data_IF_507727382869
#
_entry.id   IF_507727382869
#
_cell.length_a   1.000
_cell.length_b   1.000
_cell.length_c   1.000
_cell.angle_alpha   90.00
_cell.angle_beta   90.00
_cell.angle_gamma   90.00
#
_symmetry.space_group_name_H-M   'P 1'
#
loop_
_entity.id
_entity.type
_entity.pdbx_description
1 polymer ?
#
# COMPACT_ATOMS: atom_id res chain seq x y z
N UNK A 1 22.50 -15.32 5.60
CA UNK A 1 20.99 -14.46 5.64
C UNK A 1 21.29 -13.51 7.06
N UNK A 2 21.33 -12.32 6.46
CA UNK A 2 21.74 -11.24 7.65
C UNK A 2 20.18 -10.60 8.33
N UNK A 3 20.33 -11.09 9.76
CA UNK A 3 19.17 -10.95 10.38
C UNK A 3 18.34 -9.89 10.48
N UNK A 4 19.09 -8.38 10.36
CA UNK A 4 18.75 -7.09 9.85
C UNK A 4 17.51 -6.84 8.92
N UNK A 5 17.25 -8.10 8.17
CA UNK A 5 16.73 -7.70 6.48
C UNK A 5 15.20 -8.71 6.72
N UNK A 6 14.84 -9.24 8.02
CA UNK A 6 13.85 -10.30 8.44
C UNK A 6 13.04 -9.48 9.30
N UNK A 7 11.44 -9.69 9.53
CA UNK A 7 10.36 -9.40 9.69
C UNK A 7 9.74 -8.09 9.44
N UNK A 8 9.36 -7.03 9.99
CA UNK A 8 9.07 -5.91 9.92
C UNK A 8 9.92 -4.65 10.04
N UNK A 9 11.60 -4.96 11.03
CA UNK A 9 12.47 -4.05 10.71
C UNK A 9 12.74 -4.41 9.32
N UNK A 10 13.17 -5.71 8.64
CA UNK A 10 13.76 -5.48 7.38
C UNK A 10 12.41 -4.64 6.64
N UNK A 11 11.47 -4.85 6.30
CA UNK A 11 10.42 -3.97 5.29
C UNK A 11 10.66 -2.53 5.69
N UNK A 12 10.64 -2.24 7.19
CA UNK A 12 10.78 -0.89 7.40
C UNK A 12 12.28 0.07 6.90
N UNK A 13 13.40 -1.30 6.73
CA UNK A 13 14.44 -0.53 6.28
C UNK A 13 14.79 -0.56 4.96
N UNK A 14 14.03 -1.93 3.85
CA UNK A 14 13.76 -1.11 2.46
C UNK A 14 12.84 -0.53 1.63
N UNK A 15 12.14 -0.07 2.73
CA UNK A 15 10.80 0.58 2.29
C UNK A 15 11.10 2.29 2.23
N UNK A 16 11.13 2.97 1.34
CA UNK A 16 11.52 4.41 1.32
C UNK A 16 10.65 4.90 1.98
N UNK A 17 10.61 5.15 3.60
CA UNK A 17 9.48 6.13 4.34
C UNK A 17 9.38 7.46 3.85
N UNK A 18 10.45 8.22 2.96
CA UNK A 18 9.70 9.22 2.63
C UNK A 18 8.65 8.98 1.58
N UNK A 19 8.27 8.03 1.22
CA UNK A 19 6.89 7.85 0.25
C UNK A 19 5.58 7.38 1.46
N UNK A 20 5.84 6.73 2.27
CA UNK A 20 5.01 7.07 3.22
C UNK A 20 4.38 8.67 3.66
N UNK A 21 5.19 9.14 3.54
CA UNK A 21 4.74 10.88 4.01
C UNK A 21 4.44 11.72 2.48
N UNK A 22 4.70 11.79 1.42
CA UNK A 22 4.02 11.97 -0.25
C UNK A 22 2.72 11.16 -0.70
N UNK A 23 2.87 9.97 0.21
CA UNK A 23 1.47 9.20 -0.08
C UNK A 23 0.32 9.91 1.17
N UNK A 24 0.84 10.75 1.85
CA UNK A 24 -0.48 11.36 2.64
C UNK A 24 -1.16 12.20 2.10
N UNK A 25 -0.48 12.70 1.27
CA UNK A 25 -1.04 14.47 -0.07
C UNK A 25 -2.70 14.09 -0.18
N UNK A 26 -2.75 13.01 -1.02
CA UNK A 26 -3.78 12.25 -1.88
C UNK A 26 -5.10 12.59 -1.05
N UNK A 27 -4.98 11.12 0.03
CA UNK A 27 -5.28 10.96 0.83
C UNK A 27 -6.05 12.20 1.93
N UNK A 28 -4.80 13.32 2.53
CA UNK A 28 -5.52 14.45 3.17
C UNK A 28 -6.18 15.37 2.51
N UNK A 29 -5.93 15.35 1.02
CA UNK A 29 -6.96 16.15 0.47
C UNK A 29 -8.52 15.61 0.23
N UNK A 30 -8.68 14.99 -0.46
CA UNK A 30 -9.83 13.71 -0.11
C UNK A 30 -10.73 14.06 1.21
N UNK A 31 -9.66 13.97 2.15
CA UNK A 31 -10.14 13.73 3.96
C UNK A 31 -10.85 15.24 3.80
N UNK A 32 -10.11 16.59 3.39
CA UNK A 32 -10.80 18.01 3.31
C UNK A 32 -11.72 18.16 2.92
N UNK A 33 -12.08 17.61 1.46
CA UNK A 33 -12.97 17.82 0.66
C UNK A 33 -14.05 17.09 1.27
N UNK A 34 -13.90 16.08 2.11
CA UNK A 34 -15.60 15.30 2.22
C UNK A 34 -15.70 15.76 3.71
N UNK A 35 -14.68 16.57 4.49
CA UNK A 35 -15.54 17.25 5.88
C UNK A 35 -15.73 18.33 5.18
N UNK A 36 -15.16 19.20 4.20
CA UNK A 36 -16.05 19.77 3.22
C UNK A 36 -17.25 19.70 3.42
N UNK A 37 -17.65 19.05 3.21
CA UNK A 37 -19.10 18.24 2.68
C UNK A 37 -19.58 18.24 3.71
N UNK A 38 -19.54 17.29 5.14
CA UNK A 38 -19.86 17.12 6.49
C UNK A 38 -19.86 18.34 7.12
N UNK A 39 -19.56 19.45 6.85
CA UNK A 39 -20.01 20.83 7.11
C UNK A 39 -21.00 21.26 7.22
N UNK A 40 -21.26 20.68 5.84
CA UNK A 40 -22.83 21.52 4.86
C UNK A 40 -24.07 20.36 5.24
N UNK A 41 -23.58 19.79 5.63
CA UNK A 41 -24.41 18.32 6.00
C UNK A 41 -24.73 18.17 7.63
N UNK A 42 -25.97 18.02 7.83
CA UNK A 42 -27.15 17.98 9.21
C UNK A 42 -26.74 16.59 9.87
N UNK A 43 -25.54 15.79 9.18
CA UNK A 43 -25.06 14.14 9.69
C UNK A 43 -24.57 14.37 10.76
N UNK A 44 -25.07 13.31 11.91
CA UNK A 44 -24.03 13.11 13.47
C UNK A 44 -23.16 12.64 12.50
N UNK A 45 -21.70 12.80 13.49
CA UNK A 45 -20.37 12.32 13.19
C UNK A 45 -20.39 10.62 13.58
N UNK A 46 -21.40 10.10 14.35
CA UNK A 46 -20.79 8.59 15.23
C UNK A 46 -21.80 7.98 13.91
N UNK A 47 -22.78 8.75 13.06
CA UNK A 47 -23.43 7.45 12.40
C UNK A 47 -22.86 7.61 10.98
N UNK A 48 -21.99 8.45 10.71
CA UNK A 48 -21.24 7.93 9.73
C UNK A 48 -19.65 7.55 9.71
N UNK A 49 -19.26 7.41 10.63
CA UNK A 49 -18.23 6.59 11.52
C UNK A 49 -18.84 5.10 11.42
N UNK A 50 -19.98 4.46 11.63
CA UNK A 50 -20.89 3.49 11.80
C UNK A 50 -20.66 3.02 10.45
N UNK A 51 -21.18 3.72 9.35
CA UNK A 51 -21.48 3.49 8.15
C UNK A 51 -19.87 3.30 7.59
N UNK A 52 -19.35 4.00 8.10
CA UNK A 52 -17.76 3.85 7.31
C UNK A 52 -16.86 2.48 7.91
N UNK A 53 -17.53 2.21 9.19
CA UNK A 53 -17.47 0.83 9.65
C UNK A 53 -17.79 -0.42 8.81
N UNK A 54 -18.83 -0.21 8.59
CA UNK A 54 -20.01 -1.00 8.34
C UNK A 54 -19.38 -1.09 6.36
N UNK A 55 -18.90 -0.17 5.83
CA UNK A 55 -18.59 -0.37 4.63
C UNK A 55 -16.86 -1.57 4.56
N UNK A 56 -16.47 -1.10 5.91
CA UNK A 56 -14.42 -1.31 5.86
C UNK A 56 -14.84 -2.92 6.06
N UNK A 57 -15.81 -2.86 6.84
CA UNK A 57 -16.10 -4.34 7.41
C UNK A 57 -16.37 -5.42 6.61
N UNK A 58 -17.74 -4.91 5.74
CA UNK A 58 -18.17 -5.80 4.78
C UNK A 58 -17.09 -6.22 3.25
N UNK A 59 -16.33 -4.99 3.37
CA UNK A 59 -15.80 -4.79 2.01
C UNK A 59 -14.24 -5.00 1.74
N UNK A 60 -13.76 -4.70 3.19
CA UNK A 60 -12.28 -4.62 3.00
C UNK A 60 -11.45 -6.16 3.24
N UNK A 61 -12.50 -7.38 3.69
CA UNK A 61 -11.79 -9.16 3.68
C UNK A 61 -11.43 -9.58 1.96
N UNK A 62 -12.58 -8.85 1.49
CA UNK A 62 -11.69 -9.09 -0.19
C UNK A 62 -11.26 -8.35 -0.37
N UNK A 63 -11.15 -7.26 -0.73
CA UNK A 63 -9.62 -6.51 -1.08
C UNK A 63 -8.53 -7.63 -0.30
N UNK A 64 -8.23 -7.69 0.99
CA UNK A 64 -7.39 -7.98 1.90
C UNK A 64 -6.99 -9.77 1.25
N UNK A 65 -8.12 -10.00 0.50
CA UNK A 65 -7.90 -11.48 -0.25
C UNK A 65 -7.24 -11.20 -1.10
N UNK A 66 -7.91 -10.43 -2.23
CA UNK A 66 -7.59 -10.30 -3.69
C UNK A 66 -5.97 -9.43 -3.77
N UNK A 67 -5.04 -8.98 -2.62
CA UNK A 67 -4.36 -8.37 -2.70
C UNK A 67 -3.47 -9.84 -2.29
N UNK A 68 -3.72 -10.48 -1.53
CA UNK A 68 -2.77 -11.84 -0.68
C UNK A 68 -2.84 -12.88 -2.21
N UNK A 69 -3.41 -13.13 -2.56
CA UNK A 69 -3.45 -13.69 -3.93
C UNK A 69 -3.20 -12.78 -4.93
N UNK A 70 -2.89 -11.55 -5.49
CA UNK A 70 -1.50 -11.41 -6.07
C UNK A 70 -0.28 -11.63 -5.89
N UNK A 71 -0.46 -10.99 -4.19
CA UNK A 71 1.03 -11.39 -3.49
C UNK A 71 1.68 -12.85 -3.92
N UNK A 72 0.52 -13.93 -3.69
CA UNK A 72 1.25 -14.93 -3.50
C UNK A 72 1.73 -15.51 -4.99
N UNK A 73 0.47 -15.35 -6.05
CA UNK A 73 1.10 -15.40 -7.26
C UNK A 73 2.42 -15.04 -7.50
N UNK A 74 2.78 -13.45 -7.37
CA UNK A 74 3.96 -13.09 -7.32
C UNK A 74 5.04 -13.88 -6.93
N UNK A 75 4.81 -14.34 -5.79
CA UNK A 75 5.86 -15.30 -5.11
C UNK A 75 6.27 -16.76 -5.70
N UNK A 76 5.03 -17.20 -5.98
CA UNK A 76 5.12 -18.13 -6.82
C UNK A 76 5.67 -18.45 -8.35
N UNK A 77 5.65 -17.26 -9.08
CA UNK A 77 6.98 -16.80 -9.71
C UNK A 77 8.17 -16.91 -9.20
N UNK A 78 9.01 -16.79 -8.34
CA UNK A 78 9.66 -16.09 -7.70
C UNK A 78 11.05 -17.10 -8.54
N UNK A 79 10.90 -18.68 -8.43
CA UNK A 79 11.57 -19.43 -8.97
C UNK A 79 11.98 -19.34 -10.45
N UNK A 80 11.34 -18.13 -11.21
CA UNK A 80 11.50 -17.77 -13.01
C UNK A 80 12.86 -17.00 -13.16
N UNK A 81 13.11 -16.75 -14.09
CA UNK A 81 14.70 -16.67 -14.84
C UNK A 81 14.55 -14.74 -14.78
N UNK A 82 12.97 -14.45 -14.40
CA UNK A 82 12.76 -13.22 -14.61
C UNK A 82 12.68 -12.68 -13.19
N UNK A 83 12.61 -13.22 -12.37
CA UNK A 83 12.83 -13.29 -10.75
C UNK A 83 14.24 -13.31 -10.31
N UNK A 84 14.95 -13.72 -11.12
CA UNK A 84 16.44 -14.35 -10.74
C UNK A 84 17.15 -12.86 -11.45
N UNK A 85 16.79 -12.72 -12.15
CA UNK A 85 17.12 -10.95 -12.74
C UNK A 85 16.69 -9.81 -11.84
N UNK A 86 15.59 -9.82 -11.55
CA UNK A 86 14.59 -8.78 -10.52
C UNK A 86 15.32 -8.97 -8.88
N UNK A 87 16.24 -9.96 -8.83
CA UNK A 87 16.94 -10.65 -7.32
C UNK A 87 18.14 -9.66 -7.89
N UNK A 88 18.79 -9.88 -8.62
CA UNK A 88 20.14 -9.64 -9.25
C UNK A 88 20.23 -8.22 -9.18
N UNK A 89 19.75 -7.43 -9.81
CA UNK A 89 19.16 -5.99 -10.21
C UNK A 89 19.30 -5.10 -8.38
N UNK A 90 20.15 -4.16 -7.94
CA UNK A 90 20.79 -2.94 -7.01
C UNK A 90 19.24 -2.08 -7.46
N UNK A 91 19.11 -1.72 -6.29
CA UNK A 91 17.96 -0.50 -6.31
C UNK A 91 18.87 0.68 -6.01
N UNK A 92 19.87 1.58 -6.99
CA UNK A 92 20.02 3.12 -6.79
C UNK A 92 21.26 2.94 -6.16
N UNK A 93 22.34 2.09 -6.12
CA UNK A 93 23.48 1.80 -5.14
C UNK A 93 23.13 1.27 -4.09
N UNK A 94 22.04 0.93 -3.42
CA UNK A 94 21.76 0.39 -2.49
C UNK A 94 21.78 -1.26 -2.52
N UNK A 95 21.73 -1.30 -1.19
CA UNK A 95 21.92 -3.22 -0.54
C UNK A 95 20.68 -3.46 -1.10
N UNK A 96 19.48 -3.26 -1.73
CA UNK A 96 18.30 -3.96 -2.30
C UNK A 96 18.48 -4.24 -3.42
N UNK A 97 17.68 -5.48 -3.47
CA UNK A 97 17.17 -5.89 -4.66
C UNK A 97 15.59 -5.43 -5.11
N UNK A 98 15.46 -4.98 -6.40
CA UNK A 98 14.33 -4.92 -6.97
C UNK A 98 12.97 -5.80 -6.87
N UNK A 99 13.19 -6.90 -6.40
CA UNK A 99 12.20 -7.84 -5.92
C UNK A 99 12.28 -7.86 -4.26
N UNK A 100 13.49 -7.30 -3.36
CA UNK A 100 13.16 -6.83 -2.12
C UNK A 100 12.13 -5.41 -1.86
N UNK A 101 12.56 -4.90 -2.94
CA UNK A 101 11.94 -3.28 -2.60
C UNK A 101 10.22 -3.71 -2.70
N UNK A 102 9.65 -4.82 -3.99
CA UNK A 102 8.32 -4.69 -4.44
C UNK A 102 7.55 -5.45 -3.22
N UNK A 103 8.62 -6.77 -2.43
CA UNK A 103 8.16 -7.12 -1.31
C UNK A 103 7.69 -6.40 -0.40
N UNK A 104 8.53 -5.55 0.06
CA UNK A 104 8.53 -4.45 1.10
C UNK A 104 7.04 -3.45 0.70
N UNK A 105 6.87 -3.08 -0.29
CA UNK A 105 5.50 -2.47 -1.00
C UNK A 105 4.22 -2.87 -0.54
N UNK A 106 4.94 -4.66 -0.87
CA UNK A 106 3.27 -5.46 -0.93
C UNK A 106 2.98 -5.52 0.88
N UNK A 107 4.13 -5.66 1.43
CA UNK A 107 4.02 -6.02 3.02
C UNK A 107 3.22 -4.56 3.73
N UNK A 108 3.79 -3.40 3.31
CA UNK A 108 3.44 -2.03 4.11
C UNK A 108 2.39 -1.59 3.84
N UNK A 109 1.58 -1.89 2.22
CA UNK A 109 0.18 -1.70 1.84
C UNK A 109 -0.88 -2.96 2.57
N UNK A 110 -0.01 -4.11 2.21
CA UNK A 110 -1.46 -4.90 3.53
C UNK A 110 -1.37 -4.46 4.74
N UNK A 111 -0.48 -4.26 5.41
CA UNK A 111 -0.53 -3.72 6.72
C UNK A 111 -1.44 -2.35 6.85
N UNK A 112 -1.65 -1.47 6.03
CA UNK A 112 -2.28 -0.40 5.85
C UNK A 112 -3.75 -1.12 5.84
N UNK A 113 -4.19 -1.78 5.30
CA UNK A 113 -4.70 -2.23 4.62
C UNK A 113 -5.69 -2.72 5.97
N UNK A 114 -4.68 -3.81 6.02
CA UNK A 114 -5.28 -4.72 7.47
C UNK A 114 -5.89 -4.33 8.56
N UNK A 115 -4.65 -2.73 9.14
CA UNK A 115 -4.56 -2.29 10.28
C UNK A 115 -6.41 -0.96 10.10
N UNK A 116 -6.56 -0.87 8.60
CA UNK A 116 -7.87 -0.07 8.26
C UNK A 116 -8.76 -1.24 9.07
N UNK A 117 -9.01 -1.98 8.67
CA UNK A 117 -10.20 -2.93 8.68
C UNK A 117 -10.13 -3.31 10.34
N UNK A 118 -8.93 -3.83 10.74
CA UNK A 118 -9.05 -4.16 12.26
C UNK A 118 -9.42 -3.00 13.39
N UNK A 119 -9.46 -1.61 13.06
CA UNK A 119 -9.98 -0.11 13.00
C UNK A 119 -10.95 -0.24 12.58
N UNK A 120 -11.59 -0.10 11.78
CA UNK A 120 -13.31 -0.18 11.05
C UNK A 120 -14.00 -1.23 12.30
N UNK A 121 -13.54 -2.39 12.54
CA UNK A 121 -14.03 -3.40 13.50
C UNK A 121 -14.14 -3.43 14.91
N UNK A 122 -13.45 -2.38 15.40
CA UNK A 122 -13.03 -1.66 16.87
C UNK A 122 -13.97 -0.58 16.53
N UNK A 123 -14.41 -0.06 15.78
CA UNK A 123 -15.26 1.36 15.71
C UNK A 123 -16.27 1.07 16.14
N UNK A 124 -16.71 -0.01 15.04
CA UNK A 124 -18.18 -0.35 14.96
C UNK A 124 -18.40 -1.24 16.20
N UNK A 125 -18.22 -1.76 16.75
CA UNK A 125 -17.81 -2.85 18.11
C UNK A 125 -18.45 -1.38 19.44
N UNK A 126 -17.06 -0.42 19.09
CA UNK A 126 -17.29 0.53 20.28
C UNK A 126 -19.02 1.10 20.09
N UNK A 127 -19.55 1.33 19.28
CA UNK A 127 -20.32 2.31 18.37
C UNK A 127 -21.62 1.34 18.58
N UNK A 128 -21.37 0.12 18.45
CA UNK A 128 -22.86 -1.26 18.63
C UNK A 128 -23.04 -1.19 20.26
N UNK A 129 -22.04 -0.79 21.72
CA UNK A 129 -21.83 -0.96 22.69
C UNK A 129 -22.66 0.48 23.43
N UNK A 130 -22.96 0.87 22.19
CA UNK A 130 -23.27 2.83 22.96
C UNK A 130 -22.49 3.15 24.62
N UNK A 131 -21.22 2.77 24.49
CA UNK A 131 -20.23 3.26 25.50
C UNK A 131 -20.50 4.34 25.81
N UNK A 132 -21.10 4.93 26.83
CA UNK A 132 -21.38 6.46 27.26
C UNK A 132 -20.20 7.62 26.98
N UNK A 133 -18.31 7.15 27.19
CA UNK A 133 -17.77 7.99 27.06
C UNK A 133 -16.47 6.83 26.29
N UNK A 134 -16.04 7.55 25.45
CA UNK A 134 -15.53 9.21 24.80
C UNK A 134 -17.02 9.24 23.62
N UNK A 135 -17.40 8.19 23.23
CA UNK A 135 -18.51 7.94 21.57
C UNK A 135 -19.98 9.08 22.56
N UNK A 136 -19.90 9.27 23.46
CA UNK A 136 -21.59 9.86 23.82
C UNK A 136 -22.14 11.04 23.01
N UNK A 137 -23.21 11.01 22.39
CA UNK A 137 -23.79 12.00 21.38
C UNK A 137 -23.51 13.13 22.03
N UNK A 138 -22.99 13.65 23.20
CA UNK A 138 -22.82 14.89 23.71
C UNK A 138 -21.14 15.31 23.55
N UNK A 139 -20.61 14.24 23.02
CA UNK A 139 -19.25 14.94 23.00
C UNK A 139 -18.65 14.64 21.34
N UNK A 140 -19.64 16.00 20.64
CA UNK A 140 -19.95 16.47 19.22
C UNK A 140 -18.26 16.63 19.06
N UNK A 141 -17.06 17.18 19.93
CA UNK A 141 -16.03 17.66 19.05
C UNK A 141 -15.09 16.31 19.36
N UNK A 142 -14.93 15.53 19.98
CA UNK A 142 -14.63 14.23 20.14
C UNK A 142 -15.02 13.42 18.61
N UNK A 143 -16.31 13.21 18.41
CA UNK A 143 -16.35 12.71 17.56
C UNK A 143 -16.45 13.00 16.43
N UNK A 144 -15.85 14.19 15.93
CA UNK A 144 -15.42 15.16 14.86
C UNK A 144 -14.49 14.79 14.69
N UNK A 145 -13.68 14.72 15.67
CA UNK A 145 -11.86 14.11 15.76
C UNK A 145 -11.63 12.64 15.03
N UNK A 146 -12.12 12.11 15.76
CA UNK A 146 -12.41 10.41 15.69
C UNK A 146 -12.90 10.36 14.15
N UNK A 147 -13.90 10.50 13.59
CA UNK A 147 -14.22 10.54 12.28
C UNK A 147 -13.30 11.15 10.91
N UNK A 148 -12.85 12.31 11.60
CA UNK A 148 -12.08 13.13 10.60
C UNK A 148 -10.43 12.07 10.17
N UNK A 149 -9.75 11.40 11.41
CA UNK A 149 -8.59 10.30 11.65
C UNK A 149 -9.03 9.34 11.00
N UNK A 150 -10.36 8.92 11.06
CA UNK A 150 -11.10 7.51 11.24
C UNK A 150 -10.89 7.68 8.52
N UNK A 151 -11.34 8.63 8.41
CA UNK A 151 -11.92 8.49 7.44
C UNK A 151 -10.27 8.57 6.67
N UNK A 152 -9.56 9.65 7.14
CA UNK A 152 -8.35 9.74 6.89
C UNK A 152 -7.15 8.57 6.26
N UNK A 153 -7.25 7.77 7.28
CA UNK A 153 -6.76 6.23 7.31
C UNK A 153 -7.54 5.48 6.65
N UNK A 154 -8.99 5.89 6.01
CA UNK A 154 -9.54 5.00 5.19
C UNK A 154 -9.38 5.30 3.73
N UNK A 155 -9.17 6.70 3.31
CA UNK A 155 -8.37 7.68 2.21
C UNK A 155 -7.01 7.03 2.07
N UNK A 156 -6.39 7.13 2.91
CA UNK A 156 -5.14 6.47 2.83
C UNK A 156 -5.23 4.78 2.36
N UNK A 157 -5.68 3.92 2.93
CA UNK A 157 -5.64 2.65 2.60
C UNK A 157 -5.97 2.43 1.34
N UNK A 158 -7.19 2.84 0.82
CA UNK A 158 -7.39 3.19 -0.88
C UNK A 158 -6.35 3.71 -1.94
N UNK A 159 -5.60 4.66 -1.19
CA UNK A 159 -4.47 5.46 -2.37
C UNK A 159 -3.40 4.67 -2.13
N UNK A 160 -2.75 3.45 -0.78
CA UNK A 160 -1.76 2.85 -1.02
C UNK A 160 -2.02 1.43 -1.74
N UNK A 161 -3.09 1.26 -2.07
CA UNK A 161 -3.75 0.21 -3.12
C UNK A 161 -3.51 0.55 -4.20
N UNK A 162 -3.83 1.93 -4.65
CA UNK A 162 -3.02 2.32 -6.20
C UNK A 162 -1.46 2.10 -6.35
N UNK A 163 -0.91 1.72 -5.28
CA UNK A 163 0.51 1.61 -5.58
C UNK A 163 1.11 0.25 -5.85
N UNK A 164 -0.07 -0.50 -5.39
CA UNK A 164 -0.21 -2.20 -5.73
C UNK A 164 -0.11 -2.05 -7.17
N UNK A 165 -1.19 -1.14 -7.81
CA UNK A 165 -2.00 -1.86 -9.41
C UNK A 165 -0.36 -1.15 -10.33
N UNK A 166 0.61 0.10 -9.56
CA UNK A 166 1.41 0.46 -10.38
C UNK A 166 2.57 -0.04 -10.12
N UNK A 167 2.72 -1.11 -8.92
CA UNK A 167 3.74 -2.05 -8.87
C UNK A 167 3.93 -3.36 -9.75
N UNK A 168 2.72 -3.69 -9.91
CA UNK A 168 2.44 -4.71 -11.12
C UNK A 168 2.20 -4.35 -12.00
N UNK A 169 1.83 -3.26 -12.67
CA UNK A 169 2.09 -2.71 -13.93
C UNK A 169 3.54 -2.90 -14.44
N UNK A 170 4.53 -2.31 -12.96
CA UNK A 170 6.18 -2.06 -13.73
C UNK A 170 6.47 -3.47 -13.36
N UNK A 171 6.21 -4.66 -12.64
CA UNK A 171 6.49 -5.93 -13.21
C UNK A 171 5.98 -6.12 -14.35
N UNK A 172 5.11 -6.36 -15.03
CA UNK A 172 4.81 -6.34 -16.03
C UNK A 172 5.32 -5.74 -17.26
N UNK A 173 5.78 -4.29 -17.37
CA UNK A 173 6.93 -3.86 -18.48
C UNK A 173 8.33 -4.28 -17.98
N UNK A 174 8.61 -5.03 -16.87
CA UNK A 174 9.82 -5.62 -16.54
C UNK A 174 10.07 -7.08 -17.36
N UNK A 175 9.02 -7.24 -17.13
CA UNK A 175 8.54 -8.73 -17.76
C UNK A 175 8.81 -9.12 -19.21
N UNK A 176 8.13 -7.72 -20.01
CA UNK A 176 8.51 -7.38 -21.66
C UNK A 176 9.53 -7.14 -21.41
N UNK A 177 10.12 -5.87 -20.96
CA UNK A 177 11.63 -5.74 -21.43
C UNK A 177 13.10 -7.09 -21.51
N UNK A 178 11.98 -8.07 -20.47
CA UNK A 178 13.19 -9.00 -20.11
C UNK A 178 12.74 -10.39 -21.25
N UNK A 179 11.63 -10.27 -22.01
CA UNK A 179 11.47 -11.37 -22.46
C UNK A 179 11.94 -10.68 -24.21
N UNK A 180 11.73 -9.69 -24.40
CA UNK A 180 12.14 -9.08 -25.72
C UNK A 180 14.02 -9.08 -25.28
N UNK A 181 15.03 -8.89 -24.19
CA UNK A 181 16.43 -9.04 -24.22
C UNK A 181 16.67 -10.61 -24.65
N UNK A 182 15.93 -11.37 -24.39
CA UNK A 182 16.25 -12.82 -24.61
C UNK A 182 15.90 -13.49 -25.50
N UNK A 183 15.72 -13.01 -26.47
CA UNK A 183 14.92 -13.07 -28.00
C UNK A 183 16.17 -12.43 -28.94
N UNK A 184 17.16 -11.44 -28.28
CA UNK A 184 17.70 -10.64 -29.37
C UNK A 184 19.38 -11.21 -28.49
N UNK A 185 19.61 -11.81 -27.97
CA UNK A 185 20.72 -11.76 -27.40
C UNK A 185 21.68 -13.48 -27.23
N UNK A 186 21.70 -14.00 -27.89
CA UNK A 186 22.99 -14.90 -28.11
C UNK A 186 24.32 -13.76 -28.40
N UNK A 187 23.97 -13.10 -28.99
CA UNK A 187 25.17 -11.56 -29.69
C UNK A 187 25.83 -10.65 -28.30
N UNK A 188 24.83 -10.03 -27.85
CA UNK A 188 25.18 -9.14 -27.23
C UNK A 188 25.66 -9.14 -25.89
N UNK A 189 26.24 -9.76 -24.85
CA UNK A 189 26.93 -10.33 -23.67
C UNK A 189 27.96 -8.91 -23.62
N UNK A 190 27.83 -7.41 -24.61
CA UNK A 190 28.82 -6.29 -23.84
C UNK A 190 27.36 -4.86 -23.69
N UNK A 191 26.53 -5.30 -23.03
CA UNK A 191 25.35 -4.24 -23.35
C UNK A 191 24.92 -4.45 -21.76
N UNK A 192 25.33 -4.60 -20.52
CA UNK A 192 25.18 -4.03 -19.28
C UNK A 192 23.98 -2.66 -19.05
N UNK A 193 24.27 -2.08 -19.90
CA UNK A 193 23.96 -0.12 -19.58
C UNK A 193 22.21 -0.34 -19.86
N UNK A 194 21.71 -1.21 -20.25
CA UNK A 194 20.74 -0.92 -21.31
C UNK A 194 19.00 -1.30 -20.30
N UNK A 195 19.87 -2.72 -19.40
CA UNK A 195 18.43 -2.71 -18.82
C UNK A 195 18.70 -2.30 -17.16
N UNK A 196 19.87 -1.60 -16.51
CA UNK A 196 19.94 -0.34 -15.74
C UNK A 196 19.14 0.79 -15.86
N UNK A 197 19.06 1.36 -17.71
CA UNK A 197 18.59 2.03 -18.13
C UNK A 197 16.64 2.44 -18.11
N UNK A 198 16.42 1.20 -18.44
CA UNK A 198 14.77 0.41 -18.31
C UNK A 198 14.15 0.51 -16.95
N UNK A 199 15.10 -0.32 -16.43
CA UNK A 199 14.79 0.24 -14.27
C UNK A 199 14.88 1.45 -13.98
N UNK A 200 15.94 2.47 -14.45
CA UNK A 200 15.66 3.46 -14.12
C UNK A 200 14.67 4.49 -14.42
N UNK A 201 14.02 4.25 -15.77
CA UNK A 201 13.10 4.67 -16.40
C UNK A 201 11.57 4.56 -15.73
N UNK A 202 11.51 3.23 -15.61
CA UNK A 202 10.44 2.61 -14.98
C UNK A 202 9.88 3.04 -13.42
N UNK A 203 11.31 2.78 -12.58
CA UNK A 203 11.05 3.00 -11.31
C UNK A 203 11.29 4.50 -10.59
N UNK A 204 11.78 5.21 -11.49
CA UNK A 204 11.91 6.62 -11.35
C UNK A 204 13.08 7.37 -10.53
N UNK A 205 13.45 7.90 -10.12
CA UNK A 205 15.04 8.11 -9.18
C UNK A 205 14.15 8.44 -7.69
N UNK A 206 14.36 7.44 -6.97
CA UNK A 206 13.79 7.28 -5.31
C UNK A 206 15.17 7.61 -4.60
#
# INVERSE_FOLDING_TARGET
MDENKTGWHGVFTIYPIRKLGKGCILPGIMMIFSVGAYCFSEADALLLMQKLSDFITSGFPSIIGFVLTGYALLIGFSGTELFGGMARSCVDNKDHSYFQLVNSIFAVVLGIVVLTYIVGCVVGLVISMEIGWPFAKGNAYFNNIAFCAFLFLFYYSIFALVDIIVNIFNIGQYANAFAKNKNVTEEENKKKPFIIRVLRYIFGSY
#
